data_IF_520853720813
#
_entry.id   IF_520853720813
#
_cell.length_a   1.000
_cell.length_b   1.000
_cell.length_c   1.000
_cell.angle_alpha   90.00
_cell.angle_beta   90.00
_cell.angle_gamma   90.00
#
_symmetry.space_group_name_H-M   'P 1'
#
loop_
_entity.id
_entity.type
_entity.pdbx_description
1 polymer ?
#
# COMPACT_ATOMS: atom_id res chain seq x y z
N UNK A 1 -1.23 12.94 -27.84
CA UNK A 1 0.55 13.03 -28.20
C UNK A 1 1.03 12.00 -27.77
N UNK A 2 0.62 11.01 -26.71
CA UNK A 2 0.68 9.90 -25.97
C UNK A 2 0.84 8.57 -27.27
N UNK A 3 -0.04 8.60 -28.18
CA UNK A 3 -0.36 7.71 -28.96
C UNK A 3 0.69 7.73 -30.32
N UNK A 4 1.41 8.00 -30.06
CA UNK A 4 2.61 7.98 -31.25
C UNK A 4 3.70 7.78 -30.90
N UNK A 5 4.11 7.10 -29.68
CA UNK A 5 5.48 7.06 -29.02
C UNK A 5 5.19 5.56 -28.51
N UNK A 6 3.99 4.48 -28.94
CA UNK A 6 4.27 3.31 -28.74
C UNK A 6 5.18 2.19 -27.69
N UNK A 7 5.94 1.49 -28.74
CA UNK A 7 6.72 0.99 -28.00
C UNK A 7 8.18 1.66 -26.39
N UNK A 8 8.71 3.14 -27.30
CA UNK A 8 9.36 3.69 -27.38
C UNK A 8 8.99 4.46 -25.67
N UNK A 9 7.87 4.69 -25.45
CA UNK A 9 7.35 5.21 -24.39
C UNK A 9 6.84 4.17 -23.11
N UNK A 10 6.54 2.82 -23.54
CA UNK A 10 6.52 1.87 -22.84
C UNK A 10 8.28 1.42 -22.04
N UNK A 11 9.12 1.72 -23.38
CA UNK A 11 10.53 1.23 -22.81
C UNK A 11 10.55 2.13 -21.95
N UNK A 12 10.73 3.67 -22.31
CA UNK A 12 10.99 4.87 -21.16
C UNK A 12 10.29 4.62 -19.80
N UNK A 13 8.84 4.12 -20.18
CA UNK A 13 8.11 4.24 -18.71
C UNK A 13 8.56 3.12 -17.91
N UNK A 14 9.33 2.13 -18.40
CA UNK A 14 10.04 0.72 -18.30
C UNK A 14 11.22 1.29 -17.56
N UNK A 15 11.83 2.23 -18.08
CA UNK A 15 13.27 2.60 -17.53
C UNK A 15 12.90 3.38 -16.12
N UNK A 16 12.28 4.34 -15.90
CA UNK A 16 11.63 5.48 -15.15
C UNK A 16 11.16 4.33 -13.65
N UNK A 17 10.71 3.21 -14.27
CA UNK A 17 9.63 2.31 -13.06
C UNK A 17 10.92 0.97 -12.76
N UNK A 18 11.68 0.99 -13.50
CA UNK A 18 12.72 -0.28 -13.08
C UNK A 18 14.20 -0.42 -13.22
N UNK A 19 14.23 1.01 -13.56
CA UNK A 19 15.83 0.94 -12.61
C UNK A 19 15.72 1.68 -11.98
N UNK A 20 16.04 0.45 -10.30
CA UNK A 20 16.09 0.89 -9.39
C UNK A 20 16.87 2.19 -9.30
N UNK A 21 15.91 3.01 -8.44
CA UNK A 21 16.28 4.08 -7.75
C UNK A 21 16.25 5.78 -8.45
N UNK A 22 16.08 5.73 -9.62
CA UNK A 22 15.72 7.37 -10.67
C UNK A 22 14.99 8.36 -9.70
N UNK A 23 13.81 7.78 -9.58
CA UNK A 23 12.65 8.45 -8.99
C UNK A 23 13.12 8.13 -7.59
N UNK A 24 13.53 6.88 -6.43
CA UNK A 24 13.55 7.23 -5.25
C UNK A 24 14.83 7.96 -4.74
N UNK A 25 15.79 7.90 -5.92
CA UNK A 25 17.41 9.18 -5.33
C UNK A 25 16.57 10.15 -5.50
N UNK A 26 15.96 10.46 -6.60
CA UNK A 26 15.39 12.29 -6.70
C UNK A 26 14.51 12.86 -5.27
N UNK A 27 13.43 11.62 -4.63
CA UNK A 27 13.07 11.68 -3.53
C UNK A 27 14.05 11.71 -2.37
N UNK A 28 14.64 11.02 -2.61
CA UNK A 28 15.68 11.18 -1.09
C UNK A 28 16.95 12.44 -1.62
N UNK A 29 17.44 12.55 -2.37
CA UNK A 29 17.10 14.42 -2.54
C UNK A 29 16.42 15.87 -2.27
N UNK A 30 15.80 15.61 -2.89
CA UNK A 30 14.78 16.25 -2.51
C UNK A 30 14.41 16.75 -0.58
N UNK A 31 14.47 15.26 0.18
CA UNK A 31 13.88 15.29 1.03
C UNK A 31 15.12 15.81 1.99
N UNK A 32 15.98 14.50 2.18
CA UNK A 32 17.86 14.88 2.69
C UNK A 32 18.29 16.19 2.62
N UNK A 33 18.14 16.82 1.65
CA UNK A 33 19.05 18.52 0.90
C UNK A 33 18.13 19.41 0.80
N UNK A 34 16.70 19.21 0.41
CA UNK A 34 15.83 20.54 0.32
C UNK A 34 16.04 20.87 -0.89
N UNK A 35 16.64 20.26 -2.02
CA UNK A 35 17.33 21.13 -3.60
C UNK A 35 15.80 19.95 -4.36
N UNK A 36 15.20 21.23 -5.12
CA UNK A 36 14.48 20.45 -6.05
C UNK A 36 14.88 19.85 -6.78
N UNK A 37 14.15 18.54 -7.78
CA UNK A 37 15.29 18.14 -8.84
C UNK A 37 13.98 18.42 -10.15
N UNK A 38 14.82 18.78 -11.18
CA UNK A 38 13.94 19.58 -12.18
C UNK A 38 14.44 18.50 -13.42
N UNK A 39 13.58 17.70 -14.30
CA UNK A 39 13.94 16.92 -15.43
C UNK A 39 13.73 17.98 -16.68
N UNK A 40 14.61 18.18 -17.47
CA UNK A 40 14.64 19.30 -18.72
C UNK A 40 14.43 18.48 -19.44
N UNK A 41 14.13 18.96 -20.71
CA UNK A 41 14.71 18.67 -22.45
C UNK A 41 14.86 19.63 -23.06
N UNK A 42 16.55 19.87 -23.06
CA UNK A 42 17.12 20.29 -24.27
C UNK A 42 16.18 20.26 -25.30
N UNK A 43 16.32 21.21 -26.15
CA UNK A 43 16.04 21.64 -27.73
C UNK A 43 17.50 21.90 -28.19
N UNK A 44 17.46 21.40 -29.64
CA UNK A 44 18.86 21.73 -30.02
C UNK A 44 19.36 23.20 -30.57
N UNK A 45 18.07 24.18 -30.16
CA UNK A 45 18.24 25.50 -30.36
C UNK A 45 18.68 26.09 -28.97
N UNK A 46 19.15 25.62 -27.95
CA UNK A 46 19.57 25.72 -26.86
C UNK A 46 18.73 26.04 -25.69
N UNK A 47 17.00 26.40 -26.16
CA UNK A 47 16.06 26.14 -25.31
C UNK A 47 15.73 25.25 -24.52
N UNK A 48 15.98 25.14 -23.00
CA UNK A 48 15.49 24.13 -21.89
C UNK A 48 13.92 23.77 -21.76
N UNK A 49 13.12 23.31 -22.02
CA UNK A 49 12.11 22.90 -21.38
C UNK A 49 12.22 22.38 -20.87
N UNK A 50 11.31 22.99 -19.27
CA UNK A 50 10.87 21.87 -18.16
C UNK A 50 10.15 20.88 -17.92
N UNK A 51 10.34 19.81 -18.04
CA UNK A 51 8.96 18.60 -17.78
C UNK A 51 8.36 18.36 -16.86
N UNK A 52 9.19 18.44 -15.72
CA UNK A 52 8.57 17.50 -14.36
C UNK A 52 9.61 18.22 -13.35
N UNK A 53 8.92 19.31 -12.34
CA UNK A 53 9.50 19.10 -10.88
C UNK A 53 9.55 18.47 -10.44
N UNK A 54 9.97 18.21 -9.24
CA UNK A 54 10.20 17.24 -7.79
C UNK A 54 10.90 17.87 -7.10
N UNK A 55 9.42 18.70 -5.56
CA UNK A 55 9.98 19.24 -4.78
C UNK A 55 9.79 18.73 -3.62
N UNK A 56 9.75 18.96 -2.28
CA UNK A 56 9.44 19.00 -1.03
C UNK A 56 7.28 18.50 -1.31
N UNK A 57 7.46 19.32 -1.72
CA UNK A 57 5.81 19.41 -1.79
C UNK A 57 4.85 18.09 -2.54
N UNK A 58 5.69 17.39 -3.61
CA UNK A 58 5.15 16.54 -4.32
C UNK A 58 5.64 15.31 -3.44
N UNK A 59 6.56 15.28 -2.51
CA UNK A 59 6.80 14.06 -1.98
C UNK A 59 5.98 13.89 -1.13
N UNK A 60 5.11 15.08 0.05
CA UNK A 60 4.35 14.75 1.00
C UNK A 60 3.21 14.45 0.21
N UNK A 61 2.71 14.41 -1.06
CA UNK A 61 1.75 13.95 -1.78
C UNK A 61 2.24 12.15 -2.07
N UNK A 62 2.95 12.05 -2.02
CA UNK A 62 3.37 10.28 -2.59
C UNK A 62 3.68 9.59 -1.28
N UNK A 63 3.26 10.25 0.45
CA UNK A 63 3.31 9.35 1.92
C UNK A 63 1.98 8.94 1.87
N UNK A 64 1.67 7.64 2.68
CA UNK A 64 0.73 7.40 2.86
C UNK A 64 0.69 7.64 4.55
N UNK A 65 -0.77 8.32 5.21
CA UNK A 65 -0.62 8.54 6.01
C UNK A 65 -1.29 7.75 7.51
N UNK A 66 -0.58 6.63 7.91
CA UNK A 66 -1.42 5.62 9.02
C UNK A 66 -1.74 7.10 10.04
N UNK A 67 -3.13 6.64 9.97
CA UNK A 67 -4.06 6.82 10.63
C UNK A 67 -3.54 6.84 12.71
N UNK A 68 -3.51 7.66 13.20
CA UNK A 68 -3.40 7.25 14.83
C UNK A 68 -4.38 6.70 15.52
N UNK A 69 -5.66 7.04 15.11
CA UNK A 69 -6.92 6.03 15.75
C UNK A 69 -7.10 4.94 15.09
N UNK A 70 -7.18 3.90 16.51
CA UNK A 70 -7.69 2.68 16.90
C UNK A 70 -9.19 2.75 15.80
N UNK A 71 -9.20 1.61 15.13
CA UNK A 71 -10.77 1.31 14.70
C UNK A 71 -10.99 0.20 14.92
N UNK A 72 -12.87 -0.26 15.53
CA UNK A 72 -13.02 -1.61 15.25
C UNK A 72 -13.33 -1.92 14.17
N UNK A 73 -13.31 -2.89 13.04
CA UNK A 73 -13.57 -3.98 11.74
C UNK A 73 -13.69 -5.01 12.46
N UNK A 74 -15.20 -5.22 11.13
CA UNK A 74 -15.24 -6.68 11.11
C UNK A 74 -14.76 -7.63 9.70
N UNK A 75 -14.38 -8.14 10.02
CA UNK A 75 -13.68 -8.36 8.43
C UNK A 75 -13.36 -10.24 8.31
N UNK A 76 -13.87 -10.37 7.44
CA UNK A 76 -13.47 -12.15 6.88
C UNK A 76 -11.78 -11.96 6.23
N UNK A 77 -10.78 -12.67 6.48
CA UNK A 77 -9.54 -13.40 5.98
C UNK A 77 -9.93 -14.06 4.73
N UNK A 78 -9.24 -13.36 3.36
CA UNK A 78 -9.43 -14.21 2.78
C UNK A 78 -8.47 -14.92 1.37
N UNK A 79 -7.29 -14.23 2.31
CA UNK A 79 -5.58 -14.62 1.83
C UNK A 79 -5.11 -14.24 3.35
N UNK A 80 -3.72 -14.97 3.49
CA UNK A 80 -2.75 -14.95 4.45
C UNK A 80 -1.13 -15.50 4.10
N UNK A 81 -0.66 -14.58 4.65
CA UNK A 81 0.47 -15.51 4.28
C UNK A 81 1.46 -15.49 5.50
N UNK A 82 1.57 -16.98 5.75
CA UNK A 82 2.00 -17.83 7.30
C UNK A 82 3.75 -16.91 7.44
N UNK A 83 4.44 -16.64 6.92
CA UNK A 83 5.81 -16.27 6.76
C UNK A 83 5.63 -14.78 6.92
N UNK A 84 5.12 -13.91 7.02
CA UNK A 84 5.21 -12.48 7.17
C UNK A 84 4.11 -12.12 7.92
N UNK A 85 2.75 -12.79 8.34
CA UNK A 85 1.60 -12.36 8.58
C UNK A 85 0.85 -11.53 8.00
N UNK A 86 1.16 -10.65 6.37
CA UNK A 86 0.49 -9.99 5.21
C UNK A 86 -0.58 -11.17 4.89
N UNK A 87 -1.56 -10.22 4.21
CA UNK A 87 -2.63 -10.86 3.74
C UNK A 87 -4.18 -9.91 3.45
N UNK A 88 -5.06 -10.57 2.77
CA UNK A 88 -5.98 -9.93 2.11
C UNK A 88 -7.63 -10.05 3.84
N UNK A 89 -8.06 -9.42 3.86
CA UNK A 89 -9.41 -9.34 4.21
C UNK A 89 -10.62 -8.84 3.30
N UNK A 90 -11.50 -9.27 3.76
CA UNK A 90 -13.23 -8.33 3.00
C UNK A 90 -13.99 -7.95 4.20
N UNK A 91 -13.91 -6.63 4.25
CA UNK A 91 -15.01 -5.71 5.12
C UNK A 91 -16.87 -6.29 4.86
N UNK A 92 -17.32 -6.54 6.41
CA UNK A 92 -18.21 -7.15 6.31
C UNK A 92 -19.24 -5.81 6.00
N UNK A 93 -19.55 -6.36 4.33
CA UNK A 93 -20.84 -5.33 3.39
C UNK A 93 -20.00 -4.91 2.42
N UNK A 94 -18.74 -4.93 2.17
CA UNK A 94 -17.71 -4.65 1.18
C UNK A 94 -17.85 -5.76 0.64
N UNK A 95 -17.62 -5.51 -1.32
CA UNK A 95 -17.41 -6.06 -2.59
C UNK A 95 -15.76 -6.44 -2.73
N UNK A 96 -15.35 -5.46 -2.29
CA UNK A 96 -13.43 -5.47 -2.02
C UNK A 96 -12.75 -5.95 -1.19
N UNK A 97 -11.32 -6.55 -1.53
CA UNK A 97 -10.86 -6.78 -0.33
C UNK A 97 -9.58 -5.93 -0.30
N UNK A 98 -8.91 -5.73 0.77
CA UNK A 98 -8.46 -4.82 1.53
C UNK A 98 -7.03 -5.26 1.82
N UNK A 99 -6.10 -4.85 1.93
CA UNK A 99 -4.70 -5.57 2.46
C UNK A 99 -4.69 -5.43 3.88
N UNK A 100 -3.79 -6.39 4.37
CA UNK A 100 -3.66 -6.22 5.93
C UNK A 100 -2.44 -6.97 6.55
N UNK A 101 -1.77 -6.01 7.53
CA UNK A 101 -0.76 -6.70 7.99
C UNK A 101 -0.55 -6.25 9.57
N UNK A 102 0.38 -6.71 10.16
CA UNK A 102 0.26 -6.61 11.47
C UNK A 102 1.65 -5.44 12.24
N UNK A 103 1.23 -4.84 12.94
CA UNK A 103 2.43 -4.04 13.76
C UNK A 103 3.54 -4.62 14.13
N UNK A 104 3.42 -5.68 15.07
CA UNK A 104 4.46 -6.65 15.07
C UNK A 104 5.27 -7.28 14.42
N UNK A 105 6.14 -7.37 14.17
CA UNK A 105 7.00 -9.25 13.27
C UNK A 105 5.73 -10.79 13.75
N UNK A 106 5.50 -10.80 12.68
CA UNK A 106 4.28 -11.67 12.68
C UNK A 106 4.91 -13.21 13.47
N UNK A 107 6.40 -13.11 13.38
CA UNK A 107 7.43 -14.23 14.24
C UNK A 107 7.43 -14.24 15.87
N UNK A 108 7.01 -13.30 16.45
CA UNK A 108 6.98 -13.19 17.43
C UNK A 108 5.34 -12.97 18.33
N UNK A 109 4.71 -13.14 17.07
CA UNK A 109 3.08 -13.08 17.48
C UNK A 109 2.85 -14.50 18.85
N UNK A 110 1.63 -14.39 19.32
CA UNK A 110 1.39 -15.56 19.83
C UNK A 110 0.80 -16.32 18.83
N UNK A 111 1.04 -17.59 19.38
CA UNK A 111 0.05 -18.56 18.45
C UNK A 111 -1.25 -18.82 18.38
N UNK A 112 -1.57 -18.42 19.86
CA UNK A 112 -3.07 -18.48 19.30
C UNK A 112 -3.45 -17.28 18.19
N UNK A 113 -3.29 -16.13 18.46
CA UNK A 113 -3.39 -15.42 17.45
C UNK A 113 -3.23 -15.30 15.71
N UNK A 114 -1.84 -16.44 15.93
CA UNK A 114 -1.39 -16.79 14.31
C UNK A 114 -2.53 -18.06 14.27
N UNK A 115 -3.58 -18.88 15.03
CA UNK A 115 -4.40 -19.63 14.76
C UNK A 115 -5.92 -19.05 14.43
N UNK A 116 -5.93 -17.83 14.65
CA UNK A 116 -7.35 -17.30 14.78
C UNK A 116 -7.39 -17.29 13.43
N UNK A 117 -6.25 -16.42 12.82
CA UNK A 117 -6.37 -15.99 11.57
C UNK A 117 -6.45 -16.67 10.16
N UNK A 118 -5.52 -18.29 10.81
CA UNK A 118 -5.51 -19.13 9.51
C UNK A 118 -6.90 -20.24 9.54
N UNK A 119 -7.38 -20.29 11.21
CA UNK A 119 -8.97 -21.39 10.82
C UNK A 119 -10.25 -20.18 10.32
N UNK A 120 -9.42 -18.48 10.24
CA UNK A 120 -10.50 -17.90 9.74
C UNK A 120 -10.87 -18.05 8.44
N UNK A 121 -9.40 -17.63 7.94
CA UNK A 121 -9.42 -18.31 6.23
C UNK A 121 -9.34 -19.63 5.59
N UNK A 122 -9.24 -20.77 6.48
CA UNK A 122 -10.02 -22.11 6.46
C UNK A 122 -11.19 -22.20 6.07
N UNK A 123 -12.16 -21.47 6.99
CA UNK A 123 -13.50 -21.36 7.05
C UNK A 123 -14.11 -21.07 6.28
N UNK A 124 -13.43 -19.71 5.76
CA UNK A 124 -14.19 -19.14 4.77
C UNK A 124 -13.57 -19.69 3.30
N UNK A 125 -12.74 -20.01 3.02
CA UNK A 125 -12.24 -21.30 1.97
C UNK A 125 -13.13 -21.65 0.95
N UNK A 126 -13.57 -21.30 0.04
CA UNK A 126 -14.61 -21.82 -0.98
C UNK A 126 -16.11 -21.46 -0.83
N UNK A 127 -16.43 -20.39 0.24
CA UNK A 127 -17.59 -19.88 0.56
C UNK A 127 -17.94 -18.76 -0.24
N UNK A 128 -19.21 -18.41 0.10
CA UNK A 128 -19.84 -16.50 -0.48
C UNK A 128 -19.17 -15.73 0.40
N UNK A 129 -18.87 -14.83 0.15
CA UNK A 129 -18.63 -13.68 0.78
C UNK A 129 -20.03 -13.63 1.80
N UNK A 130 -21.19 -13.70 1.64
CA UNK A 130 -22.84 -13.36 2.20
C UNK A 130 -22.26 -14.71 3.56
N UNK A 131 -21.52 -15.26 2.95
CA UNK A 131 -22.08 -16.20 4.77
C UNK A 131 -20.22 -16.63 5.54
N UNK A 132 -19.09 -15.45 5.15
CA UNK A 132 -18.17 -14.84 5.20
C UNK A 132 -18.14 -15.15 7.30
N UNK A 133 -17.59 -16.27 8.18
CA UNK A 133 -17.16 -15.47 9.74
C UNK A 133 -16.41 -14.32 9.60
N UNK A 134 -16.57 -13.23 10.19
CA UNK A 134 -16.16 -12.18 10.18
C UNK A 134 -14.94 -12.21 11.59
N UNK A 135 -14.32 -11.84 12.01
CA UNK A 135 -13.27 -11.50 12.97
C UNK A 135 -13.30 -10.05 13.39
N UNK A 136 -13.32 -9.86 14.69
CA UNK A 136 -13.75 -8.31 15.63
C UNK A 136 -12.26 -8.01 15.20
N UNK A 137 -11.61 -6.63 14.56
CA UNK A 137 -10.04 -6.42 14.75
C UNK A 137 -10.43 -5.52 14.98
N UNK A 138 -9.02 -4.78 15.49
CA UNK A 138 -8.42 -3.37 16.30
C UNK A 138 -7.54 -3.17 15.41
N UNK A 139 -7.65 -2.29 14.98
CA UNK A 139 -6.90 -1.82 13.19
C UNK A 139 -6.13 -0.53 13.49
N UNK A 140 -5.16 -0.14 12.81
CA UNK A 140 -4.92 1.68 12.65
C UNK A 140 -5.06 1.43 10.82
N UNK A 141 -5.66 2.40 9.97
CA UNK A 141 -6.01 2.63 8.44
C UNK A 141 -4.77 3.39 8.34
N UNK A 142 -4.14 2.72 7.00
CA UNK A 142 -3.37 3.71 6.19
C UNK A 142 -3.88 4.06 5.17
N UNK A 143 -4.51 5.11 4.96
CA UNK A 143 -5.11 6.03 3.93
C UNK A 143 -3.79 6.31 2.74
N UNK A 144 -4.28 6.55 1.80
CA UNK A 144 -3.80 7.56 0.93
C UNK A 144 -4.23 9.43 1.17
N UNK A 145 -3.51 9.95 0.76
CA UNK A 145 -3.72 11.33 1.03
C UNK A 145 -5.74 11.71 0.41
N UNK A 146 -6.16 11.20 -0.45
CA UNK A 146 -7.37 11.35 -1.40
C UNK A 146 -8.31 10.28 0.22
N UNK A 147 -8.06 9.92 1.28
CA UNK A 147 -8.46 9.36 2.13
C UNK A 147 -8.64 8.23 1.54
N UNK A 148 -8.92 7.06 0.91
CA UNK A 148 -8.73 5.57 0.27
C UNK A 148 -7.75 4.86 0.94
N UNK A 149 -8.36 3.77 1.89
CA UNK A 149 -8.15 3.09 2.63
C UNK A 149 -7.15 2.02 2.03
N UNK A 150 -5.71 1.97 2.15
CA UNK A 150 -4.89 1.43 1.10
C UNK A 150 -4.58 -0.12 1.98
N UNK A 151 -4.70 -0.30 3.01
CA UNK A 151 -4.24 -1.23 4.03
C UNK A 151 -4.22 -0.99 5.48
N UNK A 152 -4.80 -1.95 6.35
CA UNK A 152 -4.81 -2.52 7.24
C UNK A 152 -3.96 -2.50 8.63
N UNK A 153 -3.48 -2.24 9.71
CA UNK A 153 -2.23 -2.88 10.64
C UNK A 153 -3.72 -3.10 11.78
N UNK A 154 -3.00 -3.85 11.60
CA UNK A 154 -3.25 -5.22 12.93
C UNK A 154 -3.20 -5.19 14.43
N UNK A 155 -3.80 -4.04 15.40
CA UNK A 155 -3.29 -4.27 16.96
C UNK A 155 -3.52 -5.34 17.52
N UNK A 156 -4.91 -5.84 17.46
CA UNK A 156 -5.60 -7.10 18.36
C UNK A 156 -6.69 -7.10 17.12
N UNK A 157 -6.70 -8.66 17.79
CA UNK A 157 -8.43 -9.66 17.61
C UNK A 157 -9.22 -9.71 18.75
N UNK A 158 -10.23 -9.60 18.84
CA UNK A 158 -11.08 -10.60 19.75
C UNK A 158 -11.30 -11.45 19.68
N UNK A 159 -11.02 -12.37 20.60
CA UNK A 159 -11.33 -13.51 20.68
C UNK A 159 -12.16 -13.81 22.25
N UNK A 160 -13.18 -14.45 21.79
CA UNK A 160 -14.42 -14.88 22.72
C UNK A 160 -14.05 -16.36 23.58
N UNK A 161 -13.67 -16.10 24.75
CA UNK A 161 -13.03 -16.71 25.22
C UNK A 161 -13.95 -18.10 25.96
#
# INVERSE_FOLDING_TARGET
MLTKMGDDAEELTKQLRCQKNGLKTMHEICDKFGYPVTISYKKTNGDRLELIRIDRSTITNMVPKVGKEEKTIFAGITRFNIHTGNGRLLLKGDEETVSFGFGLKFKDMAHKIKKVFTENLNLNNGVSSESYINLKLVVNEVQRNDGAIIKYIVRAVYIDA
#
